data_IF_488643113512
#
_entry.id   IF_488643113512
#
_cell.length_a   1.000
_cell.length_b   1.000
_cell.length_c   1.000
_cell.angle_alpha   90.00
_cell.angle_beta   90.00
_cell.angle_gamma   90.00
#
_symmetry.space_group_name_H-M   'P 1'
#
loop_
_entity.id
_entity.type
_entity.pdbx_description
1 polymer ?
#
# COMPACT_ATOMS: atom_id res chain seq x y z
N UNK A 1 25.32 15.40 3.93
CA UNK A 1 24.67 15.13 4.94
C UNK A 1 23.38 16.28 4.99
N UNK A 2 22.06 16.03 4.56
CA UNK A 2 21.42 17.87 5.14
C UNK A 2 21.18 17.49 6.51
N UNK A 3 21.04 18.42 7.47
CA UNK A 3 21.13 18.35 8.91
C UNK A 3 19.36 18.00 9.09
N UNK A 4 19.17 16.55 9.18
CA UNK A 4 18.22 16.15 9.43
C UNK A 4 17.69 15.72 10.93
N UNK A 5 17.16 17.09 11.93
CA UNK A 5 17.23 17.39 13.02
C UNK A 5 15.63 17.15 13.11
N UNK A 6 15.02 16.22 13.73
CA UNK A 6 13.71 16.10 13.75
C UNK A 6 12.99 17.63 14.23
N UNK A 7 11.71 17.82 14.26
CA UNK A 7 11.22 19.19 14.52
C UNK A 7 11.04 19.47 16.38
N UNK A 8 11.07 20.08 16.75
CA UNK A 8 11.13 20.13 17.81
C UNK A 8 9.61 19.89 18.40
N UNK A 9 8.86 19.40 17.85
CA UNK A 9 7.16 19.07 18.22
C UNK A 9 7.46 17.56 18.08
N UNK A 10 7.80 17.20 17.32
CA UNK A 10 8.48 15.70 17.13
C UNK A 10 9.17 15.26 18.37
N UNK A 11 10.23 15.80 18.81
CA UNK A 11 10.77 15.81 19.91
C UNK A 11 10.48 15.67 21.19
N UNK A 12 9.43 16.64 21.30
CA UNK A 12 8.46 16.76 22.74
C UNK A 12 7.72 15.52 22.81
N UNK A 13 7.65 15.17 21.26
CA UNK A 13 6.13 13.99 21.61
C UNK A 13 6.71 12.42 21.45
N UNK A 14 8.27 12.60 21.02
CA UNK A 14 8.93 11.38 21.65
C UNK A 14 9.01 10.96 22.97
N UNK A 15 9.68 12.58 23.63
CA UNK A 15 9.62 12.64 25.05
C UNK A 15 8.45 11.78 25.75
N UNK A 16 7.43 12.59 25.53
CA UNK A 16 6.30 12.19 26.06
C UNK A 16 5.84 10.57 26.02
N UNK A 17 5.91 10.41 24.87
CA UNK A 17 6.32 8.66 24.89
C UNK A 17 6.97 7.86 25.61
N UNK A 18 8.16 8.21 25.35
CA UNK A 18 9.38 7.76 26.40
C UNK A 18 8.68 7.61 28.04
N UNK A 19 8.21 9.06 28.57
CA UNK A 19 8.17 8.87 29.62
C UNK A 19 6.66 8.40 30.24
N UNK A 20 5.84 8.10 29.51
CA UNK A 20 5.01 6.84 29.45
C UNK A 20 5.05 5.31 29.25
N UNK A 21 6.44 5.27 28.67
CA UNK A 21 6.72 3.54 28.23
C UNK A 21 6.28 3.45 27.33
N UNK A 22 6.06 3.89 26.30
CA UNK A 22 5.58 4.02 24.79
C UNK A 22 6.56 4.02 24.00
N UNK A 23 6.21 2.53 23.38
CA UNK A 23 7.12 2.74 22.19
C UNK A 23 6.64 3.15 20.43
N UNK A 24 6.66 3.99 19.75
CA UNK A 24 6.71 3.66 18.70
C UNK A 24 6.83 2.62 17.52
N UNK A 25 5.92 2.43 16.51
CA UNK A 25 5.69 1.58 15.90
C UNK A 25 5.65 1.74 14.64
N UNK A 26 6.83 2.36 13.42
CA UNK A 26 6.89 2.41 11.93
C UNK A 26 7.18 1.58 11.32
N UNK A 27 5.96 1.64 10.08
CA UNK A 27 6.32 0.43 9.34
C UNK A 27 6.02 1.49 7.45
N UNK A 28 6.81 0.90 6.30
CA UNK A 28 6.55 1.79 5.73
C UNK A 28 5.57 0.89 4.65
N UNK A 29 4.93 1.71 3.43
CA UNK A 29 4.56 1.21 2.40
C UNK A 29 4.67 1.44 1.32
N UNK A 30 5.14 0.69 -0.22
CA UNK A 30 5.61 1.41 -1.38
C UNK A 30 4.95 0.47 -1.91
N UNK A 31 4.04 1.85 -3.04
CA UNK A 31 2.78 0.60 -4.00
C UNK A 31 3.30 0.92 -5.37
N UNK A 32 2.92 0.20 -6.36
CA UNK A 32 3.12 0.14 -7.91
C UNK A 32 4.01 -0.82 -8.48
N UNK A 33 4.67 -1.70 -7.39
CA UNK A 33 5.58 -2.33 -7.54
C UNK A 33 5.54 -4.08 -8.26
N UNK A 34 6.03 -3.71 -9.52
CA UNK A 34 5.89 -5.01 -10.89
C UNK A 34 7.61 -5.90 -11.21
N UNK A 35 8.52 -5.21 -11.14
CA UNK A 35 9.51 -5.95 -11.34
C UNK A 35 10.62 -4.93 -10.34
N UNK A 36 12.01 -5.38 -10.47
CA UNK A 36 13.01 -4.93 -9.27
C UNK A 36 13.26 -3.61 -10.22
N UNK A 37 13.92 -2.65 -9.77
CA UNK A 37 13.82 -1.10 -9.95
C UNK A 37 15.36 -0.60 -9.27
N UNK A 38 15.97 0.18 -9.73
CA UNK A 38 16.71 0.45 -8.88
C UNK A 38 16.15 1.68 -8.14
N UNK A 39 15.26 1.97 -7.71
CA UNK A 39 14.94 2.62 -6.86
C UNK A 39 14.11 2.05 -5.86
N UNK A 40 13.60 0.76 -6.16
CA UNK A 40 13.42 -0.65 -5.48
C UNK A 40 14.28 -0.89 -4.47
N UNK A 41 15.63 -1.31 -5.21
CA UNK A 41 16.81 -1.93 -4.75
C UNK A 41 17.18 -0.43 -3.21
N UNK A 42 17.06 0.59 -3.93
CA UNK A 42 17.42 1.54 -2.45
C UNK A 42 16.61 1.62 -1.24
N UNK A 43 15.46 0.79 -1.95
CA UNK A 43 13.98 0.86 -0.76
C UNK A 43 14.33 -0.43 0.24
N UNK A 44 14.58 -1.34 -0.56
CA UNK A 44 15.22 -2.49 0.11
C UNK A 44 16.63 -2.22 1.16
N UNK A 45 17.01 -1.96 0.91
CA UNK A 45 18.58 -0.90 1.34
C UNK A 45 18.07 -0.35 2.81
N UNK A 46 17.23 0.50 2.75
CA UNK A 46 17.21 1.13 3.85
C UNK A 46 15.95 0.22 4.50
N UNK A 47 15.17 -0.53 4.20
CA UNK A 47 14.51 -1.54 5.27
C UNK A 47 15.61 -2.36 5.89
N UNK A 48 16.56 -2.90 5.46
CA UNK A 48 17.73 -3.40 6.10
C UNK A 48 18.81 -2.69 6.94
N UNK A 49 18.70 -1.42 6.72
CA UNK A 49 19.58 -0.32 7.25
C UNK A 49 18.93 0.14 8.91
N UNK A 50 17.80 0.06 8.59
CA UNK A 50 16.64 0.64 9.62
C UNK A 50 15.86 -0.33 10.26
N UNK A 51 16.03 -1.60 9.89
CA UNK A 51 15.25 -2.61 10.51
C UNK A 51 13.67 -2.51 10.22
N UNK A 52 13.34 -1.38 9.17
CA UNK A 52 12.06 -1.39 8.75
C UNK A 52 11.23 -2.21 8.47
N UNK A 53 10.09 -2.36 8.87
CA UNK A 53 8.58 -3.87 8.50
C UNK A 53 8.65 -2.34 7.10
N UNK A 54 8.31 -3.49 5.73
CA UNK A 54 7.68 -2.75 4.35
C UNK A 54 6.59 -3.29 4.23
N UNK A 55 5.59 -3.24 3.83
CA UNK A 55 4.54 -3.95 2.77
C UNK A 55 4.64 -3.09 1.35
N UNK A 56 4.66 -4.04 0.49
CA UNK A 56 5.06 -3.53 -0.94
C UNK A 56 3.91 -4.08 -1.40
N UNK A 57 3.33 -3.01 -1.98
CA UNK A 57 1.74 -3.32 -2.99
C UNK A 57 2.48 -3.68 -4.28
N UNK A 58 2.17 -4.68 -4.94
CA UNK A 58 2.40 -5.23 -6.20
C UNK A 58 1.26 -5.34 -7.09
N UNK A 59 0.73 -5.34 -7.97
CA UNK A 59 0.41 -4.62 -9.25
C UNK A 59 0.22 -6.14 -9.67
N UNK A 60 -0.67 -7.55 -9.46
CA UNK A 60 -0.97 -8.45 -9.78
C UNK A 60 -0.88 -8.93 -11.55
N UNK A 61 -1.61 -8.17 -12.32
CA UNK A 61 -1.25 -8.52 -14.11
C UNK A 61 -0.08 -8.02 -14.44
N UNK A 62 1.42 -7.50 -13.67
CA UNK A 62 1.90 -7.04 -14.07
C UNK A 62 3.38 -7.59 -13.48
N UNK A 63 2.87 -8.16 -12.25
CA UNK A 63 4.17 -8.47 -11.60
C UNK A 63 5.09 -9.96 -11.96
N UNK A 64 6.12 -9.55 -12.19
CA UNK A 64 7.24 -10.32 -12.90
C UNK A 64 7.73 -11.46 -12.22
N UNK A 65 7.89 -13.17 -12.31
CA UNK A 65 8.76 -13.93 -11.37
C UNK A 65 10.20 -13.15 -10.78
N UNK A 66 11.02 -12.26 -11.97
CA UNK A 66 12.24 -11.76 -11.51
C UNK A 66 12.30 -11.12 -10.07
N UNK A 67 10.72 -9.76 -9.62
CA UNK A 67 10.72 -9.61 -8.63
C UNK A 67 10.92 -10.54 -7.56
N UNK A 68 9.70 -11.63 -8.17
CA UNK A 68 9.76 -12.60 -6.84
C UNK A 68 10.94 -13.47 -6.27
N UNK A 69 11.57 -13.55 -7.31
CA UNK A 69 13.31 -14.30 -6.77
C UNK A 69 13.92 -13.00 -6.38
N UNK A 70 13.71 -11.68 -6.51
CA UNK A 70 14.79 -10.81 -5.95
C UNK A 70 14.22 -10.51 -4.67
N UNK A 71 12.95 -11.05 -3.91
CA UNK A 71 12.85 -10.35 -2.66
C UNK A 71 12.74 -11.08 -1.96
N UNK A 72 13.06 -12.62 -2.15
CA UNK A 72 12.97 -14.08 -1.60
C UNK A 72 13.87 -13.81 -0.37
N UNK A 73 13.37 -14.75 0.76
CA UNK A 73 14.42 -13.92 1.82
C UNK A 73 14.28 -12.61 2.51
N UNK A 74 13.67 -12.12 2.15
CA UNK A 74 13.66 -10.50 2.48
C UNK A 74 13.09 -10.76 3.29
N UNK A 75 12.96 -10.89 5.18
CA UNK A 75 11.72 -11.05 5.96
C UNK A 75 11.22 -9.94 6.26
N UNK A 76 11.91 -8.62 6.44
CA UNK A 76 10.89 -7.54 6.55
C UNK A 76 10.01 -6.89 5.46
N UNK A 77 10.18 -7.71 4.12
CA UNK A 77 9.42 -7.08 3.49
C UNK A 77 8.01 -8.56 3.25
N UNK A 78 6.73 -7.54 2.76
CA UNK A 78 5.69 -8.42 2.66
C UNK A 78 4.86 -8.13 2.11
N UNK A 79 4.51 -8.62 1.03
CA UNK A 79 3.76 -8.61 -0.62
C UNK A 79 1.85 -8.74 -0.06
N UNK A 80 1.47 -7.62 -0.69
CA UNK A 80 0.11 -6.57 -0.94
C UNK A 80 -0.27 -7.13 -1.94
N UNK A 81 -1.58 -7.08 -2.09
CA UNK A 81 -2.30 -7.19 -3.69
C UNK A 81 -2.65 -5.54 -3.61
N UNK A 82 -2.33 -5.28 -5.07
CA UNK A 82 -2.25 -3.99 -5.01
C UNK A 82 -3.38 -3.53 -6.89
N UNK A 83 -4.64 -3.95 -6.11
CA UNK A 83 -5.38 -4.17 -7.70
C UNK A 83 -5.43 -4.92 -8.23
N UNK A 84 -6.16 -5.31 -9.45
CA UNK A 84 -5.38 -6.15 -10.74
C UNK A 84 -4.56 -5.44 -11.23
N UNK A 85 -4.65 -4.61 -12.56
CA UNK A 85 -3.62 -3.89 -13.20
C UNK A 85 -3.62 -2.58 -13.36
N UNK A 86 -4.47 -1.95 -12.25
CA UNK A 86 -3.85 -0.52 -11.80
C UNK A 86 -4.62 0.39 -13.02
N UNK A 87 -5.46 0.14 -13.69
CA UNK A 87 -6.56 0.85 -14.53
C UNK A 87 -7.53 1.62 -13.89
N UNK A 88 -7.48 2.78 -14.34
CA UNK A 88 -8.47 3.57 -14.23
C UNK A 88 -9.90 3.17 -14.59
N UNK A 89 -11.17 2.45 -13.64
CA UNK A 89 -12.44 2.87 -14.15
C UNK A 89 -13.59 3.32 -13.74
N UNK A 90 -12.91 4.63 -13.08
CA UNK A 90 -14.28 5.56 -12.09
C UNK A 90 -14.79 6.14 -13.76
N UNK A 91 -16.17 6.65 -13.48
CA UNK A 91 -16.62 6.90 -14.63
C UNK A 91 -16.04 8.56 -14.98
N UNK A 92 -16.47 9.09 -16.22
CA UNK A 92 -15.63 10.68 -16.33
C UNK A 92 -16.16 11.76 -15.33
N UNK A 93 -14.99 12.75 -15.07
CA UNK A 93 -15.12 13.81 -14.20
C UNK A 93 -15.15 12.87 -12.37
N UNK A 94 -14.82 11.69 -12.25
CA UNK A 94 -14.90 11.22 -10.87
C UNK A 94 -13.44 10.97 -10.35
N UNK A 95 -12.97 10.96 -9.26
CA UNK A 95 -12.06 10.40 -8.69
C UNK A 95 -11.48 9.18 -9.46
N UNK A 96 -10.10 9.40 -10.09
CA UNK A 96 -9.48 8.09 -9.96
C UNK A 96 -9.48 6.53 -9.81
N UNK A 97 -10.20 5.78 -10.03
CA UNK A 97 -10.32 4.14 -8.88
C UNK A 97 -10.33 2.79 -10.00
N UNK A 98 -9.99 1.76 -9.37
CA UNK A 98 -9.80 0.73 -10.38
C UNK A 98 -10.50 -0.28 -9.54
N UNK A 99 -10.76 -0.20 -7.83
CA UNK A 99 -11.73 -1.21 -7.42
C UNK A 99 -13.06 -0.46 -7.51
N UNK A 100 -13.71 -0.37 -8.43
CA UNK A 100 -15.28 0.24 -8.46
C UNK A 100 -16.09 -0.04 -9.58
N UNK A 101 -17.15 -0.35 -9.70
CA UNK A 101 -18.09 -0.81 -10.92
C UNK A 101 -18.20 0.65 -11.82
N UNK A 102 -18.95 0.45 -13.03
CA UNK A 102 -18.98 1.57 -13.78
C UNK A 102 -19.87 0.52 -15.11
N UNK A 103 -21.42 1.29 -14.40
CA UNK A 103 -22.48 0.98 -15.13
C UNK A 103 -22.47 1.28 -16.56
N UNK A 104 -21.95 2.32 -17.06
CA UNK A 104 -21.71 2.88 -18.27
C UNK A 104 -20.49 2.30 -19.46
N UNK A 105 -20.00 0.98 -18.68
CA UNK A 105 -19.13 0.29 -19.31
C UNK A 105 -19.63 -1.13 -19.28
N UNK A 106 -20.39 -1.21 -18.30
CA UNK A 106 -20.99 -2.51 -18.15
C UNK A 106 -20.20 -3.07 -17.36
N UNK A 107 -19.18 -3.08 -16.14
CA UNK A 107 -18.46 -2.94 -15.15
C UNK A 107 -19.35 -3.41 -13.64
N UNK A 108 -19.43 -4.28 -13.88
CA UNK A 108 -20.07 -4.69 -12.22
C UNK A 108 -19.02 -4.63 -10.92
N UNK A 109 -20.06 -4.54 -9.97
CA UNK A 109 -18.97 -5.19 -8.73
C UNK A 109 -18.61 -6.46 -8.65
N UNK A 110 -19.08 -7.76 -9.34
CA UNK A 110 -19.00 -8.98 -9.48
C UNK A 110 -17.65 -9.12 -10.23
N UNK A 111 -17.10 -8.20 -11.26
CA UNK A 111 -16.04 -8.13 -12.18
C UNK A 111 -14.88 -7.66 -11.35
N UNK A 112 -14.88 -6.52 -10.33
CA UNK A 112 -14.59 -6.09 -9.85
C UNK A 112 -13.82 -7.03 -8.77
N UNK A 113 -14.88 -7.49 -7.97
CA UNK A 113 -14.23 -8.54 -7.24
C UNK A 113 -13.37 -9.86 -7.67
N UNK A 114 -14.26 -10.76 -8.60
CA UNK A 114 -13.19 -11.47 -9.28
C UNK A 114 -11.98 -11.50 -9.75
N UNK A 115 -11.67 -10.26 -10.10
CA UNK A 115 -10.29 -9.82 -10.61
C UNK A 115 -9.63 -9.21 -9.52
N UNK A 116 -9.89 -9.12 -8.40
CA UNK A 116 -9.10 -8.83 -6.83
C UNK A 116 -8.96 -10.26 -6.36
N UNK A 117 -9.98 -11.51 -6.34
CA UNK A 117 -9.65 -12.37 -6.10
C UNK A 117 -8.77 -13.06 -6.76
N UNK A 118 -8.71 -13.12 -8.35
CA UNK A 118 -7.86 -13.59 -9.15
C UNK A 118 -6.39 -12.94 -9.12
N UNK A 119 -6.38 -11.54 -8.78
CA UNK A 119 -4.60 -11.08 -8.41
C UNK A 119 -4.51 -11.51 -7.01
N UNK A 120 -4.95 -11.44 -6.18
CA UNK A 120 -4.72 -11.77 -4.97
C UNK A 120 -3.99 -13.25 -4.74
N UNK A 121 -5.02 -14.15 -5.26
CA UNK A 121 -4.20 -15.95 -5.94
C UNK A 121 -3.16 -15.89 -6.26
N UNK A 122 -2.99 -14.82 -7.67
CA UNK A 122 -1.34 -14.76 -8.28
C UNK A 122 -0.54 -14.20 -7.79
N UNK A 123 -1.03 -13.12 -6.52
CA UNK A 123 0.02 -12.78 -5.42
C UNK A 123 0.50 -14.04 -4.53
N UNK A 124 -0.21 -14.79 -4.17
CA UNK A 124 -0.43 -16.04 -3.39
C UNK A 124 0.94 -16.61 -4.03
N UNK A 125 0.67 -17.25 -5.08
CA UNK A 125 1.40 -18.29 -6.16
C UNK A 125 2.76 -17.63 -6.62
N UNK A 126 2.96 -16.33 -7.05
CA UNK A 126 4.10 -15.98 -6.75
C UNK A 126 5.04 -15.46 -5.52
N UNK A 127 4.60 -15.34 -4.66
CA UNK A 127 5.46 -14.96 -3.63
C UNK A 127 5.29 -15.66 -1.79
N UNK A 128 4.52 -16.43 -2.16
CA UNK A 128 4.44 -17.67 -1.08
C UNK A 128 4.58 -16.81 0.38
N UNK A 129 4.96 -17.56 1.19
CA UNK A 129 5.29 -16.98 2.53
C UNK A 129 5.12 -16.22 2.62
N UNK A 130 5.71 -14.70 2.04
CA UNK A 130 5.73 -13.13 2.01
C UNK A 130 4.41 -12.56 1.67
N UNK A 131 3.47 -13.08 0.69
CA UNK A 131 2.14 -12.65 0.85
C UNK A 131 1.19 -12.80 1.74
N UNK A 132 0.81 -11.49 2.03
CA UNK A 132 -0.22 -11.26 3.02
C UNK A 132 -1.90 -11.51 2.66
N UNK A 133 -2.58 -11.29 3.53
CA UNK A 133 -3.92 -11.21 2.95
C UNK A 133 -4.24 -9.62 2.75
N UNK A 134 -3.40 -8.73 2.71
CA UNK A 134 -3.68 -7.29 2.43
C UNK A 134 -3.95 -6.68 1.05
N UNK A 135 -5.25 -6.09 1.21
CA UNK A 135 -5.47 -5.28 -0.41
C UNK A 135 -5.05 -3.74 -0.05
N UNK A 136 -4.54 -3.28 -1.16
CA UNK A 136 -4.22 -1.85 -1.42
C UNK A 136 -5.27 -1.52 -2.38
N UNK A 137 -6.30 -0.82 -2.17
CA UNK A 137 -7.12 -0.41 -3.20
C UNK A 137 -6.27 1.03 -4.17
N UNK A 138 -5.87 0.61 -5.20
CA UNK A 138 -5.48 1.77 -6.43
C UNK A 138 -5.91 2.79 -5.87
N UNK A 139 -4.81 4.22 -5.84
CA UNK A 139 -5.46 5.52 -5.65
C UNK A 139 -5.50 5.68 -3.70
N UNK A 140 -5.75 4.58 -3.37
CA UNK A 140 -6.51 4.31 -1.98
C UNK A 140 -7.62 4.38 -2.23
N UNK A 141 -8.68 3.64 -3.23
CA UNK A 141 -9.88 4.47 -3.62
C UNK A 141 -10.50 3.00 -3.63
N UNK A 142 -12.29 2.76 -3.89
CA UNK A 142 -12.82 2.00 -3.61
C UNK A 142 -14.05 1.90 -3.41
N UNK A 143 -15.19 1.51 -4.46
CA UNK A 143 -16.10 2.09 -4.38
C UNK A 143 -16.83 0.43 -3.10
N UNK A 144 -18.28 1.47 -2.45
CA UNK A 144 -18.85 1.09 -1.27
C UNK A 144 -19.31 -0.46 -0.99
N UNK A 145 -19.89 -0.66 -2.62
CA UNK A 145 -20.02 -1.77 -2.66
C UNK A 145 -19.30 -2.98 -2.75
N UNK A 146 -18.21 -2.78 -3.39
CA UNK A 146 -17.31 -3.76 -3.31
C UNK A 146 -16.13 -3.57 -1.82
N UNK A 147 -15.61 -3.02 -1.40
CA UNK A 147 -15.92 -2.83 0.29
C UNK A 147 -16.47 -3.93 1.23
N UNK A 148 -17.69 -3.70 0.85
CA UNK A 148 -18.85 -4.59 2.03
C UNK A 148 -18.37 -6.03 1.54
N UNK A 149 -18.12 -6.25 0.27
CA UNK A 149 -17.81 -7.65 0.13
C UNK A 149 -16.44 -8.15 -0.16
N UNK A 150 -15.52 -7.24 0.09
CA UNK A 150 -14.42 -7.59 -0.50
C UNK A 150 -13.40 -9.15 0.12
N UNK A 151 -13.97 -9.47 1.32
CA UNK A 151 -13.98 -10.49 2.14
C UNK A 151 -13.79 -11.88 1.38
N UNK A 152 -15.32 -11.66 0.22
CA UNK A 152 -15.45 -13.09 -0.90
C UNK A 152 -14.13 -13.62 -1.37
N UNK A 153 -13.01 -12.20 -1.86
CA UNK A 153 -11.84 -12.58 -2.26
C UNK A 153 -10.61 -13.44 -1.97
N UNK A 154 -10.82 -14.02 -0.69
CA UNK A 154 -9.47 -14.37 -0.01
C UNK A 154 -8.83 -13.22 1.08
N UNK A 155 -9.31 -11.64 0.39
CA UNK A 155 -8.57 -11.09 0.95
C UNK A 155 -8.98 -10.89 2.69
N UNK A 156 -7.95 -10.67 3.65
CA UNK A 156 -7.96 -10.20 4.79
C UNK A 156 -8.13 -9.37 5.81
N UNK A 157 -7.73 -8.39 4.90
CA UNK A 157 -7.47 -6.98 5.75
C UNK A 157 -6.75 -6.20 4.67
N UNK A 158 -6.88 -4.27 4.75
CA UNK A 158 -7.09 -3.35 4.08
C UNK A 158 -6.17 -2.19 4.62
N UNK A 159 -5.11 -1.98 3.41
CA UNK A 159 -4.31 -0.21 3.46
C UNK A 159 -4.72 0.13 2.77
N UNK A 160 -5.23 1.49 3.27
CA UNK A 160 -5.55 2.57 2.56
C UNK A 160 -4.66 3.72 3.07
N UNK A 161 -4.86 5.01 3.10
CA UNK A 161 -4.51 6.29 3.36
C UNK A 161 -5.22 7.05 4.30
N UNK A 162 -4.58 7.75 5.95
CA UNK A 162 -5.47 8.63 6.46
C UNK A 162 -6.40 8.01 7.36
N UNK A 163 -7.18 8.52 7.77
CA UNK A 163 -8.13 7.88 9.27
C UNK A 163 -9.05 7.38 8.15
N UNK A 164 -9.15 7.65 7.04
CA UNK A 164 -10.58 7.44 6.36
C UNK A 164 -10.84 5.86 6.13
N UNK A 165 -11.90 5.19 6.46
CA UNK A 165 -12.39 3.72 6.48
C UNK A 165 -13.55 3.51 5.26
N UNK A 166 -13.72 2.41 4.20
CA UNK A 166 -15.23 2.32 4.00
C UNK A 166 -16.12 1.63 5.20
N UNK A 167 -17.12 1.26 4.96
CA UNK A 167 -17.87 -0.13 5.42
C UNK A 167 -17.62 -1.22 5.08
N UNK A 168 -16.93 -1.92 5.91
CA UNK A 168 -16.27 -3.85 5.64
C UNK A 168 -16.33 -4.41 7.02
N UNK A 169 -16.72 -5.74 6.89
CA UNK A 169 -16.30 -6.64 7.72
C UNK A 169 -14.28 -6.67 8.23
N UNK A 170 -13.64 -6.24 7.27
CA UNK A 170 -12.40 -6.59 7.26
C UNK A 170 -11.46 -5.26 8.34
N UNK A 171 -10.59 -5.56 8.88
CA UNK A 171 -9.84 -4.75 9.56
C UNK A 171 -8.69 -3.57 8.41
N UNK A 172 -8.63 -2.57 8.90
CA UNK A 172 -7.87 -1.67 8.20
C UNK A 172 -6.88 -1.65 9.06
N UNK A 173 -5.50 -1.27 8.27
CA UNK A 173 -4.06 -0.55 8.96
C UNK A 173 -3.85 0.10 7.46
N UNK A 174 -4.24 1.46 7.69
CA UNK A 174 -3.48 2.68 7.17
C UNK A 174 -2.11 3.04 7.24
N UNK A 175 -1.63 3.82 6.59
CA UNK A 175 -0.65 4.76 6.18
C UNK A 175 -1.07 6.28 6.59
N UNK A 176 -0.22 7.27 7.18
CA UNK A 176 -1.09 8.32 7.69
C UNK A 176 -0.49 9.49 7.20
N UNK A 177 1.15 8.98 6.96
CA UNK A 177 2.27 10.09 6.22
C UNK A 177 2.42 9.49 4.50
N UNK A 178 2.47 10.60 4.05
CA UNK A 178 2.33 10.80 2.50
C UNK A 178 4.31 11.24 2.20
N UNK A 179 5.01 10.50 1.84
CA UNK A 179 6.62 11.04 1.72
C UNK A 179 6.57 11.87 0.67
N UNK A 180 5.41 11.78 -0.18
CA UNK A 180 6.34 12.09 -1.89
C UNK A 180 4.85 13.76 -1.95
N UNK A 181 6.24 14.03 -2.85
CA UNK A 181 4.93 15.44 -3.31
C UNK A 181 4.21 15.10 -4.62
N UNK A 182 3.33 15.20 -4.80
CA UNK A 182 2.26 14.56 -5.76
C UNK A 182 2.49 16.15 -6.65
N UNK A 183 2.28 17.10 -5.93
CA UNK A 183 2.02 18.47 -7.11
C UNK A 183 3.80 19.27 -7.38
N UNK A 184 4.74 18.95 -7.32
CA UNK A 184 6.01 19.77 -7.12
C UNK A 184 6.92 17.91 -7.59
N UNK A 185 6.57 17.29 -9.00
CA UNK A 185 7.41 16.97 -9.63
C UNK A 185 7.07 15.16 -9.29
N UNK A 186 6.69 14.97 -7.91
CA UNK A 186 6.64 13.36 -7.36
C UNK A 186 8.33 13.46 -6.50
N UNK A 187 8.77 14.33 -6.26
CA UNK A 187 9.92 14.65 -5.40
C UNK A 187 9.48 14.18 -3.86
N UNK A 188 10.33 13.86 -3.04
CA UNK A 188 10.35 13.72 -1.68
C UNK A 188 9.61 15.20 -0.65
N UNK A 189 8.93 14.62 -0.54
CA UNK A 189 8.59 15.97 0.68
C UNK A 189 9.31 16.53 1.49
N UNK A 190 9.67 17.57 1.87
CA UNK A 190 10.64 18.89 2.98
C UNK A 190 10.33 17.96 4.28
N UNK A 191 11.29 17.64 4.77
CA UNK A 191 11.10 16.90 6.20
C UNK A 191 10.69 17.65 7.14
N UNK A 192 10.28 18.91 6.88
CA UNK A 192 9.35 20.02 7.91
C UNK A 192 8.10 20.17 7.50
N UNK A 193 7.47 19.66 6.13
CA UNK A 193 6.29 19.33 6.25
C UNK A 193 5.54 17.92 6.56
N UNK A 194 6.37 17.13 7.01
CA UNK A 194 6.01 15.92 7.58
C UNK A 194 5.78 15.39 9.22
N UNK A 195 5.57 16.90 9.59
CA UNK A 195 5.18 16.75 11.34
C UNK A 195 3.53 16.82 11.19
#
# INVERSE_FOLDING_TARGET
MPDGAASPDLMAEWARWQDAGLKARFWLRDDDAVTATPSLERLIAMTQVFDAPLLLAVIPAHATHALAVRLRGLDRIRIATHGWSHRNHAAAGMKQSEATDNLATGRSSDDVLHEIATGHRQIGTLFAAQSTGFFVPPWNRMAPAVAERLGETGVSAISGFGWRRAETPLPWLNTHIDLIDWRNGRSGKPLQTLD
#
